data_IF_838017900351
#
_entry.id   IF_838017900351
#
_cell.length_a   1.000
_cell.length_b   1.000
_cell.length_c   1.000
_cell.angle_alpha   90.00
_cell.angle_beta   90.00
_cell.angle_gamma   90.00
#
_symmetry.space_group_name_H-M   'P 1'
#
loop_
_entity.id
_entity.type
_entity.pdbx_description
1 polymer ?
#
# COMPACT_ATOMS: atom_id res chain seq x y z
N UNK A 1 -4.41 -2.10 22.59
CA UNK A 1 -2.41 -1.81 22.36
C UNK A 1 -2.52 -0.82 21.75
N UNK A 2 -1.12 -0.27 21.95
CA UNK A 2 -0.84 0.97 21.08
C UNK A 2 -0.60 0.07 20.00
N UNK A 3 -0.71 0.51 18.69
CA UNK A 3 -0.49 0.19 16.94
C UNK A 3 1.24 0.37 17.14
N UNK A 4 1.28 1.68 17.15
CA UNK A 4 2.83 2.11 17.03
C UNK A 4 4.00 2.20 18.54
N UNK A 5 5.03 1.63 18.75
CA UNK A 5 6.18 2.04 18.95
C UNK A 5 6.87 3.51 18.93
N UNK A 6 7.30 3.68 20.68
CA UNK A 6 8.11 5.03 20.69
C UNK A 6 9.39 4.33 19.57
N UNK A 7 10.17 5.20 18.86
CA UNK A 7 11.33 4.70 17.87
C UNK A 7 10.43 4.08 16.20
N UNK A 8 9.19 3.96 16.57
CA UNK A 8 8.86 3.63 15.40
C UNK A 8 8.62 5.22 14.13
N UNK A 9 9.15 4.46 12.79
CA UNK A 9 8.85 5.54 11.98
C UNK A 9 7.44 5.09 11.07
N UNK A 10 6.70 6.58 11.09
CA UNK A 10 5.42 7.09 10.33
C UNK A 10 5.59 8.07 9.65
N UNK A 11 4.53 7.82 8.84
CA UNK A 11 3.97 9.80 7.78
C UNK A 11 2.41 9.95 8.84
N UNK A 12 2.43 10.81 8.83
CA UNK A 12 0.90 11.10 9.27
C UNK A 12 0.61 12.52 8.79
N UNK A 13 -0.61 12.68 8.41
CA UNK A 13 -1.37 13.96 7.82
C UNK A 13 -2.27 14.65 9.08
N UNK A 14 -1.71 15.70 9.47
CA UNK A 14 -2.93 16.42 10.27
C UNK A 14 -3.89 17.15 9.18
N UNK A 15 -5.47 17.15 10.30
CA UNK A 15 -6.05 18.04 9.50
C UNK A 15 -5.74 19.43 9.15
N UNK A 16 -4.72 20.08 9.21
CA UNK A 16 -3.81 21.25 9.36
C UNK A 16 -2.78 21.45 7.64
N UNK A 17 -2.68 19.99 7.44
CA UNK A 17 -1.82 19.91 6.12
C UNK A 17 -2.51 19.40 4.79
N UNK A 18 -1.50 19.61 3.86
CA UNK A 18 -2.42 18.97 2.72
C UNK A 18 -1.67 17.43 2.32
N UNK A 19 -1.03 16.97 3.05
CA UNK A 19 0.11 15.71 3.16
C UNK A 19 0.86 15.00 3.62
N UNK A 20 1.00 13.91 3.83
CA UNK A 20 1.85 13.03 4.45
C UNK A 20 3.05 13.71 4.61
N UNK A 21 3.53 13.86 6.15
CA UNK A 21 4.90 14.23 6.73
C UNK A 21 5.51 13.02 7.03
N UNK A 22 6.95 12.23 7.00
CA UNK A 22 7.47 11.41 7.42
C UNK A 22 7.84 11.80 9.20
N UNK A 23 8.18 10.93 9.80
CA UNK A 23 8.60 11.47 11.21
C UNK A 23 8.69 10.30 12.36
N UNK A 24 9.29 10.54 13.57
CA UNK A 24 9.08 9.40 14.29
C UNK A 24 8.53 9.69 15.52
N UNK A 25 7.67 8.20 15.82
CA UNK A 25 6.73 8.54 17.09
C UNK A 25 8.34 8.55 18.18
N UNK A 26 8.33 9.55 19.12
CA UNK A 26 8.22 10.44 20.47
C UNK A 26 7.69 9.19 21.61
N UNK A 27 6.36 9.38 21.66
CA UNK A 27 5.95 9.18 22.92
C UNK A 27 3.99 8.09 22.30
N UNK A 28 3.70 7.19 22.65
CA UNK A 28 2.09 6.66 22.90
C UNK A 28 1.76 7.40 24.30
N UNK A 29 0.59 7.90 23.58
CA UNK A 29 -0.25 8.58 24.87
C UNK A 29 -1.12 7.41 25.75
N UNK A 30 -1.48 8.07 26.69
CA UNK A 30 -2.87 6.93 27.46
C UNK A 30 -4.36 6.99 26.79
N UNK A 31 -4.79 8.28 25.92
CA UNK A 31 -5.65 8.59 24.87
C UNK A 31 -5.80 7.72 23.67
N UNK A 32 -4.52 7.41 23.23
CA UNK A 32 -4.45 6.33 22.22
C UNK A 32 -4.00 7.54 21.08
N UNK A 33 -3.54 8.23 21.56
CA UNK A 33 -2.89 9.21 20.29
C UNK A 33 -1.65 9.16 20.48
N UNK A 34 -0.33 10.14 19.32
CA UNK A 34 1.42 9.75 19.87
C UNK A 34 1.66 10.77 19.63
N UNK A 35 2.67 11.39 20.48
CA UNK A 35 3.64 12.54 19.95
C UNK A 35 4.48 11.96 19.17
N UNK A 36 4.53 12.77 17.81
CA UNK A 36 5.57 12.67 16.41
C UNK A 36 6.43 13.92 16.22
N UNK A 37 8.18 13.40 16.26
CA UNK A 37 8.74 14.39 15.96
C UNK A 37 9.04 14.28 13.96
N UNK A 38 8.48 15.03 13.08
CA UNK A 38 8.66 14.63 11.83
C UNK A 38 10.05 15.29 11.31
N UNK A 39 10.46 14.80 10.19
CA UNK A 39 11.74 15.33 9.59
C UNK A 39 11.97 16.79 9.12
N UNK A 40 11.10 17.64 9.04
CA UNK A 40 11.15 19.02 8.87
C UNK A 40 11.43 19.33 9.97
N UNK A 41 11.43 18.92 11.31
CA UNK A 41 11.50 19.53 12.94
C UNK A 41 10.31 19.78 13.52
N UNK A 42 9.10 20.06 13.14
CA UNK A 42 7.34 19.97 13.55
C UNK A 42 7.72 18.82 14.51
N UNK A 43 6.96 18.98 15.63
CA UNK A 43 6.39 18.06 16.82
C UNK A 43 4.76 18.03 17.09
N UNK A 44 4.18 16.81 16.84
CA UNK A 44 2.34 17.27 17.12
C UNK A 44 2.50 16.07 18.08
N UNK A 45 2.40 16.72 18.95
CA UNK A 45 1.95 16.31 20.63
C UNK A 45 0.60 14.65 20.79
N UNK A 46 -0.54 15.00 19.63
CA UNK A 46 -1.67 14.59 19.53
C UNK A 46 -1.86 14.08 18.03
N UNK A 47 -1.21 13.10 17.53
CA UNK A 47 -1.34 12.81 15.83
C UNK A 47 -2.81 11.38 16.32
N UNK A 48 -3.46 10.92 15.96
CA UNK A 48 -4.92 10.48 15.41
C UNK A 48 -4.08 8.94 14.98
N UNK A 49 -4.08 7.47 15.30
CA UNK A 49 -3.51 6.23 14.75
C UNK A 49 -4.48 6.44 13.26
N UNK A 50 -5.54 7.35 12.69
CA UNK A 50 -6.14 6.90 11.73
C UNK A 50 -5.36 8.35 10.81
N UNK A 51 -5.00 8.32 11.17
CA UNK A 51 -4.05 9.76 10.75
C UNK A 51 -2.05 9.19 10.09
N UNK A 52 -2.02 8.20 10.53
CA UNK A 52 -1.05 7.80 10.60
C UNK A 52 -0.68 6.83 9.46
N UNK A 53 0.09 6.27 9.07
CA UNK A 53 0.39 4.93 8.43
C UNK A 53 2.04 4.85 8.65
N UNK A 54 2.09 3.52 8.34
CA UNK A 54 3.55 2.79 8.90
C UNK A 54 4.37 3.57 7.64
N UNK A 55 5.85 4.43 8.02
CA UNK A 55 6.93 4.66 7.17
C UNK A 55 8.24 3.55 6.94
N UNK A 56 8.21 2.68 5.84
CA UNK A 56 9.26 1.85 5.05
C UNK A 56 8.25 0.31 5.61
N UNK A 57 7.56 0.83 6.18
CA UNK A 57 7.06 -0.90 5.96
C UNK A 57 6.75 -1.08 4.55
N UNK A 58 7.72 -2.13 4.30
CA UNK A 58 7.91 -3.08 3.12
C UNK A 58 6.46 -3.49 3.09
N UNK A 59 5.88 -3.38 2.36
CA UNK A 59 4.39 -3.82 2.54
C UNK A 59 4.94 -4.83 2.20
N UNK A 60 5.00 -6.10 2.74
CA UNK A 60 5.31 -7.64 2.66
C UNK A 60 4.79 -8.27 1.25
N UNK A 61 5.31 -8.04 0.46
CA UNK A 61 4.57 -7.80 -1.00
C UNK A 61 3.80 -9.42 -0.98
N UNK A 62 2.72 -9.42 -1.09
CA UNK A 62 1.53 -9.77 -0.70
C UNK A 62 1.48 -11.26 -2.36
N UNK A 63 1.97 -10.53 -2.82
CA UNK A 63 2.23 -11.28 -4.18
C UNK A 63 3.79 -11.11 -4.55
N UNK A 64 4.30 -12.37 -5.10
CA UNK A 64 5.82 -12.33 -5.35
C UNK A 64 5.69 -12.64 -7.02
N UNK A 65 7.04 -11.77 -7.41
CA UNK A 65 7.49 -12.00 -8.95
C UNK A 65 7.37 -13.69 -9.39
N UNK A 66 6.58 -14.12 -10.64
CA UNK A 66 6.01 -14.92 -10.80
C UNK A 66 4.61 -15.11 -10.72
N UNK A 67 4.43 -14.56 -9.88
CA UNK A 67 2.44 -15.06 -9.25
C UNK A 67 1.87 -14.39 -10.37
N UNK A 68 1.03 -15.48 -10.37
CA UNK A 68 -0.34 -15.28 -11.62
C UNK A 68 -1.55 -14.52 -10.70
N UNK A 69 -2.10 -13.55 -10.57
CA UNK A 69 -3.14 -12.29 -10.60
C UNK A 69 -3.96 -11.93 -11.55
N UNK A 70 -4.94 -11.82 -11.00
CA UNK A 70 -6.47 -10.81 -11.52
C UNK A 70 -6.24 -9.62 -11.69
N UNK A 71 -6.34 -8.74 -12.02
CA UNK A 71 -6.27 -7.43 -11.33
C UNK A 71 -7.21 -6.13 -12.54
N UNK A 72 -8.08 -5.48 -11.60
CA UNK A 72 -8.91 -4.45 -12.79
C UNK A 72 -8.74 -2.84 -11.73
N UNK A 73 -7.72 -2.32 -13.08
CA UNK A 73 -7.03 -0.97 -13.33
C UNK A 73 -8.61 -0.44 -13.47
N UNK A 74 -8.77 1.04 -12.74
CA UNK A 74 -9.61 2.12 -13.22
C UNK A 74 -10.15 2.20 -14.42
N UNK A 75 -9.52 2.18 -15.76
CA UNK A 75 -10.06 2.14 -17.09
C UNK A 75 -10.53 1.68 -17.88
N UNK A 76 -10.52 -0.03 -16.78
CA UNK A 76 -11.21 -1.45 -17.14
C UNK A 76 -12.36 -1.50 -16.63
N UNK A 77 -13.43 -2.37 -17.26
CA UNK A 77 -14.49 -2.89 -16.77
C UNK A 77 -14.64 -4.14 -15.87
N UNK A 78 -13.38 -4.92 -16.25
CA UNK A 78 -13.04 -6.64 -15.76
C UNK A 78 -11.84 -6.77 -15.12
N UNK A 79 -11.83 -7.65 -14.22
CA UNK A 79 -10.32 -7.93 -14.20
C UNK A 79 -9.89 -8.88 -15.17
N UNK A 80 -8.42 -8.39 -15.69
CA UNK A 80 -7.62 -9.40 -16.86
C UNK A 80 -6.27 -10.11 -15.96
N UNK A 81 -6.09 -11.18 -16.30
CA UNK A 81 -5.40 -12.29 -15.61
C UNK A 81 -3.73 -12.11 -16.02
N UNK A 82 -2.80 -11.89 -15.15
CA UNK A 82 -1.36 -11.79 -15.71
C UNK A 82 -0.68 -12.58 -14.86
N UNK A 83 0.68 -11.64 -15.11
CA UNK A 83 1.81 -12.23 -14.36
C UNK A 83 2.23 -11.14 -13.52
N UNK A 84 2.75 -11.02 -12.30
CA UNK A 84 3.36 -10.17 -11.69
C UNK A 84 5.18 -10.33 -11.99
N UNK A 85 5.37 -8.96 -12.63
CA UNK A 85 6.86 -9.27 -12.88
C UNK A 85 7.83 -8.51 -12.02
N UNK A 86 7.09 -7.62 -10.77
CA UNK A 86 7.79 -6.70 -10.18
C UNK A 86 7.30 -6.58 -8.41
N UNK A 87 7.59 -6.48 -8.03
CA UNK A 87 7.02 -5.59 -6.54
C UNK A 87 7.40 -4.27 -6.22
N UNK A 88 6.91 -3.06 -6.32
CA UNK A 88 7.76 -1.86 -6.23
C UNK A 88 7.83 -1.57 -4.53
N UNK A 89 8.69 -0.95 -4.12
CA UNK A 89 8.82 -0.30 -2.78
C UNK A 89 7.47 0.48 -2.26
N UNK A 90 6.60 1.21 -3.07
CA UNK A 90 5.79 1.97 -2.72
C UNK A 90 4.44 0.98 -2.57
N UNK A 91 4.58 -0.54 -2.72
CA UNK A 91 3.27 -1.29 -2.32
C UNK A 91 2.63 -1.57 -3.40
N UNK A 92 2.67 -0.97 -4.53
CA UNK A 92 2.59 -1.52 -5.97
C UNK A 92 2.93 -2.29 -6.53
N UNK A 93 2.18 -2.77 -7.38
CA UNK A 93 3.44 -4.19 -8.44
C UNK A 93 2.91 -3.98 -9.84
N UNK A 94 4.15 -4.48 -9.99
CA UNK A 94 4.25 -4.42 -12.31
C UNK A 94 3.56 -5.78 -12.54
N UNK A 95 2.47 -5.52 -13.63
CA UNK A 95 1.83 -6.82 -13.98
C UNK A 95 1.87 -6.80 -15.22
N UNK A 96 2.27 -8.27 -16.23
CA UNK A 96 1.85 -8.02 -17.49
C UNK A 96 0.82 -9.85 -17.96
N UNK A 97 -0.07 -8.36 -17.75
CA UNK A 97 -1.68 -9.64 -18.54
C UNK A 97 -1.34 -10.04 -19.81
N UNK A 98 -1.99 -11.07 -19.97
CA UNK A 98 -1.62 -11.98 -20.81
C UNK A 98 -2.20 -11.77 -22.23
N UNK A 99 -2.82 -10.65 -22.34
CA UNK A 99 -3.06 -9.74 -24.11
C UNK A 99 -1.70 -9.31 -24.05
N UNK A 100 -0.31 -8.98 -23.40
CA UNK A 100 0.45 -8.41 -23.61
C UNK A 100 0.63 -7.39 -23.12
N UNK A 101 -0.45 -6.55 -22.43
CA UNK A 101 -0.20 -5.02 -21.68
C UNK A 101 0.81 -5.47 -20.82
N UNK A 102 1.31 -4.11 -20.11
CA UNK A 102 2.12 -3.98 -19.36
C UNK A 102 1.33 -2.59 -18.34
N UNK A 103 1.25 -2.90 -17.16
CA UNK A 103 0.84 -2.01 -16.46
C UNK A 103 1.68 -1.75 -15.27
N UNK A 104 2.55 -0.82 -15.16
CA UNK A 104 3.83 -1.06 -14.09
C UNK A 104 3.88 -0.20 -12.37
N UNK A 105 2.44 -0.09 -12.35
CA UNK A 105 1.77 0.71 -10.67
C UNK A 105 0.25 0.13 -10.90
N UNK A 106 -0.26 -1.55 -10.42
CA UNK A 106 -1.07 -1.84 -9.77
C UNK A 106 -0.73 -1.72 -8.60
N UNK A 107 -2.26 -1.36 -7.57
CA UNK A 107 -2.30 -1.53 -6.49
C UNK A 107 -2.90 -2.81 -6.04
N UNK A 108 -2.39 -3.44 -4.70
CA UNK A 108 -2.93 -4.98 -4.30
C UNK A 108 -4.42 -4.95 -4.12
N UNK A 109 -5.28 -3.31 -3.64
CA UNK A 109 -6.64 -3.59 -3.66
C UNK A 109 -7.55 -3.60 -5.13
N UNK A 110 -6.62 -3.61 -6.22
CA UNK A 110 -7.19 -3.88 -7.41
C UNK A 110 -6.84 -5.53 -7.97
N UNK A 111 -6.06 -6.03 -7.23
CA UNK A 111 -5.20 -7.41 -7.30
C UNK A 111 -6.26 -8.82 -6.78
N UNK A 112 -6.39 -9.20 -7.22
CA UNK A 112 -6.84 -11.15 -6.55
C UNK A 112 -6.10 -12.27 -6.81
N UNK A 113 -5.58 -12.94 -5.97
CA UNK A 113 -5.14 -14.31 -7.23
C UNK A 113 -5.71 -14.57 -8.16
N UNK A 114 -5.88 -15.29 -9.01
CA UNK A 114 -5.63 -16.15 -10.06
C UNK A 114 -6.27 -17.46 -9.31
N UNK A 115 -7.33 -17.75 -8.52
CA UNK A 115 -7.61 -19.35 -7.62
C UNK A 115 -7.20 -20.48 -8.82
N UNK A 116 -6.29 -21.10 -8.52
CA UNK A 116 -6.42 -22.47 -8.69
C UNK A 116 -7.48 -23.19 -9.35
N UNK A 117 -7.71 -23.28 -10.65
CA UNK A 117 -9.44 -23.78 -11.09
C UNK A 117 -10.43 -22.62 -11.33
N UNK A 118 -10.51 -22.12 -12.09
CA UNK A 118 -11.62 -21.85 -12.77
C UNK A 118 -10.96 -21.23 -14.33
N UNK A 119 -11.53 -22.20 -15.40
CA UNK A 119 -11.48 -21.98 -16.85
C UNK A 119 -11.27 -20.47 -17.02
N UNK A 120 -9.74 -19.95 -17.81
CA UNK A 120 -9.60 -18.65 -18.17
C UNK A 120 -11.24 -18.67 -19.30
N UNK A 121 -11.39 -16.98 -18.82
CA UNK A 121 -12.55 -16.75 -19.96
C UNK A 121 -11.64 -15.88 -20.89
N UNK A 122 -11.19 -16.29 -22.27
CA UNK A 122 -10.49 -14.84 -22.89
C UNK A 122 -11.56 -13.65 -23.04
N UNK A 123 -11.27 -12.77 -23.54
CA UNK A 123 -11.87 -11.64 -24.28
C UNK A 123 -11.84 -12.02 -25.67
N UNK A 124 -13.35 -12.20 -25.63
CA UNK A 124 -14.04 -12.59 -27.27
C UNK A 124 -13.77 -11.11 -28.06
N UNK A 125 -12.99 -10.96 -29.20
CA UNK A 125 -12.50 -9.29 -30.32
C UNK A 125 -13.77 -9.11 -30.53
#
# INVERSE_FOLDING_TARGET
IAKYKVGDRAMAKIPAWNEYFAGVVEKANQDGTYRMKFDDGEIVESVKEQEMKPEGQKNIAKYKVGDRAMAKIPAWNEYFAGVVEKANQDGTYRMKFDDGEIVESVKEQEMKPEGQKNIAKYKVG
#
